data_IF_354375609747
#
_entry.id   IF_354375609747
#
_cell.length_a   1.000
_cell.length_b   1.000
_cell.length_c   1.000
_cell.angle_alpha   90.00
_cell.angle_beta   90.00
_cell.angle_gamma   90.00
#
_symmetry.space_group_name_H-M   'P 1'
#
loop_
_entity.id
_entity.type
_entity.pdbx_description
1 polymer ?
#
# COMPACT_ATOMS: atom_id res chain seq x y z
N UNK A 1 5.02 0.87 -7.62
CA UNK A 1 5.80 0.22 -5.79
C UNK A 1 5.81 1.73 -5.20
N UNK A 2 5.36 1.26 -4.21
CA UNK A 2 5.77 2.91 -3.42
C UNK A 2 5.95 2.45 -1.69
N UNK A 3 6.95 3.37 -1.46
CA UNK A 3 7.25 3.39 0.17
C UNK A 3 7.16 4.63 1.04
N UNK A 4 6.88 3.79 1.95
CA UNK A 4 6.32 4.93 3.31
C UNK A 4 7.08 4.80 4.26
N UNK A 5 7.04 5.93 4.97
CA UNK A 5 7.97 6.03 6.69
C UNK A 5 6.97 6.55 7.46
N UNK A 6 5.95 7.11 7.30
CA UNK A 6 4.34 7.92 7.97
C UNK A 6 3.43 6.89 8.05
N UNK A 7 3.10 6.63 9.32
CA UNK A 7 1.90 5.98 9.28
C UNK A 7 0.34 6.69 8.17
N UNK A 8 0.54 8.09 8.08
CA UNK A 8 -0.28 9.16 7.66
C UNK A 8 -0.73 8.38 5.91
N UNK A 9 0.86 7.94 5.62
CA UNK A 9 1.28 8.26 4.61
C UNK A 9 0.80 6.92 3.81
N UNK A 10 1.08 5.50 4.57
CA UNK A 10 0.65 4.18 4.80
C UNK A 10 -0.63 4.12 4.95
N UNK A 11 -1.36 5.15 5.42
CA UNK A 11 -3.00 5.13 4.79
C UNK A 11 -3.16 6.08 3.74
N UNK A 12 -2.94 7.24 3.42
CA UNK A 12 -3.07 7.50 2.06
C UNK A 12 -2.99 6.39 0.76
N UNK A 13 -1.81 5.91 0.66
CA UNK A 13 -1.17 4.73 -0.24
C UNK A 13 -1.77 3.08 -0.34
N UNK A 14 -2.70 2.84 1.12
CA UNK A 14 -3.40 1.17 1.25
C UNK A 14 -4.89 1.76 0.81
N UNK A 15 -5.83 3.25 0.95
CA UNK A 15 -6.49 3.67 0.37
C UNK A 15 -6.37 3.60 -1.11
N UNK A 16 -5.67 4.48 -1.50
CA UNK A 16 -5.83 4.71 -3.31
C UNK A 16 -5.23 3.21 -3.95
N UNK A 17 -4.53 2.21 -3.50
CA UNK A 17 -4.93 1.21 -3.81
C UNK A 17 -5.35 -0.13 -3.82
N UNK A 18 -6.28 0.41 -2.69
CA UNK A 18 -7.85 -0.53 -2.84
C UNK A 18 -8.95 0.24 -3.35
N UNK A 19 -8.90 1.84 -3.52
CA UNK A 19 -9.84 2.14 -4.03
C UNK A 19 -9.98 2.91 -5.59
N UNK A 20 -8.38 2.72 -5.78
CA UNK A 20 -8.55 3.42 -6.88
C UNK A 20 -7.80 4.93 -7.14
N UNK A 21 -8.66 5.88 -5.99
CA UNK A 21 -8.88 7.34 -5.77
C UNK A 21 -8.27 7.72 -4.40
N UNK A 22 -8.11 8.49 -4.56
CA UNK A 22 -7.50 9.17 -2.92
C UNK A 22 -8.83 9.96 -1.91
N UNK A 23 -10.25 10.19 -2.58
CA UNK A 23 -11.25 9.86 -2.00
C UNK A 23 -12.19 9.03 -1.36
N UNK A 24 -11.27 7.89 -1.30
CA UNK A 24 -11.59 6.56 -0.83
C UNK A 24 -13.18 5.95 -0.49
N UNK A 25 -13.58 6.90 -2.34
CA UNK A 25 -14.79 5.61 -2.40
C UNK A 25 -14.77 4.72 -3.05
N UNK A 26 -15.39 3.52 -2.88
CA UNK A 26 -14.97 2.13 -3.16
C UNK A 26 -15.99 2.41 -4.07
N UNK A 27 -15.85 2.00 -5.65
CA UNK A 27 -16.75 1.89 -6.30
C UNK A 27 -16.96 0.35 -6.85
N UNK A 28 -18.26 0.36 -6.69
CA UNK A 28 -18.18 -1.69 -6.53
C UNK A 28 -19.19 -1.42 -7.82
N UNK A 29 -18.85 -2.32 -8.75
CA UNK A 29 -19.81 -3.15 -9.76
C UNK A 29 -21.31 -3.88 -9.30
N UNK A 30 -22.42 -3.69 -9.77
CA UNK A 30 -23.67 -4.53 -9.05
C UNK A 30 -23.63 -6.22 -8.58
N UNK A 31 -22.14 -6.97 -8.33
CA UNK A 31 -22.19 -8.00 -8.09
C UNK A 31 -21.63 -7.14 -6.44
N UNK A 32 -20.51 -6.35 -6.02
CA UNK A 32 -20.34 -5.39 -4.91
C UNK A 32 -18.61 -6.02 -5.11
N UNK A 33 -17.99 -6.45 -6.37
CA UNK A 33 -16.66 -6.24 -6.63
C UNK A 33 -16.48 -4.79 -6.55
N UNK A 34 -14.99 -4.55 -5.96
CA UNK A 34 -14.50 -3.26 -5.86
C UNK A 34 -14.06 -2.52 -7.12
N UNK A 35 -14.39 -1.95 -8.38
CA UNK A 35 -13.84 -1.48 -9.60
C UNK A 35 -12.50 -1.03 -9.30
N UNK A 36 -11.42 -1.42 -8.74
CA UNK A 36 -9.81 -1.23 -8.02
C UNK A 36 -9.46 -1.42 -9.47
N UNK A 37 -8.88 -0.35 -10.15
CA UNK A 37 -7.89 -0.46 -11.27
C UNK A 37 -6.58 -0.95 -10.85
N UNK A 38 -6.28 -1.04 -9.90
CA UNK A 38 -5.21 -1.68 -9.07
C UNK A 38 -5.88 -3.21 -8.59
N UNK A 39 -4.40 -4.16 -8.92
CA UNK A 39 -4.17 -5.77 -8.29
C UNK A 39 -3.43 -5.59 -7.09
N UNK A 40 -3.57 -5.54 -5.94
CA UNK A 40 -2.56 -5.77 -4.90
C UNK A 40 -2.03 -7.01 -4.79
N UNK A 41 -0.52 -6.88 -5.46
CA UNK A 41 0.52 -8.03 -5.10
C UNK A 41 0.43 -8.68 -4.10
N UNK A 42 1.16 -7.56 -3.09
CA UNK A 42 1.38 -8.37 -2.12
C UNK A 42 -0.14 -7.57 -0.78
N UNK A 43 -0.46 -9.17 -0.19
CA UNK A 43 -1.75 -8.49 0.66
C UNK A 43 -1.04 -7.79 1.93
N UNK A 44 -0.11 -8.14 2.54
CA UNK A 44 0.84 -7.67 3.56
C UNK A 44 2.05 -6.58 3.22
N UNK A 45 1.64 -5.73 4.21
CA UNK A 45 2.96 -4.46 3.84
C UNK A 45 4.43 -5.23 4.08
N UNK A 46 5.44 -5.07 3.06
CA UNK A 46 6.91 -5.74 3.38
C UNK A 46 7.44 -4.38 4.64
N UNK A 47 8.10 -5.03 5.61
CA UNK A 47 8.31 -4.37 6.50
C UNK A 47 10.26 -4.37 6.18
N UNK A 48 10.87 -4.14 6.37
CA UNK A 48 12.50 -3.76 6.74
C UNK A 48 13.16 -5.54 7.64
N UNK A 49 13.87 -5.74 7.15
CA UNK A 49 14.96 -6.65 7.96
C UNK A 49 15.62 -6.58 9.36
N UNK A 50 15.70 -6.92 10.13
CA UNK A 50 16.60 -6.62 11.06
C UNK A 50 18.43 -6.58 11.19
N UNK A 51 18.29 -6.70 10.32
CA UNK A 51 19.52 -6.84 9.52
C UNK A 51 19.80 -5.48 9.33
N UNK A 52 18.57 -5.48 8.28
CA UNK A 52 18.69 -3.40 7.17
C UNK A 52 18.41 -2.47 8.48
N UNK A 53 17.86 -2.85 9.29
CA UNK A 53 17.52 -1.41 10.17
C UNK A 53 18.92 -1.69 11.31
N UNK A 54 19.59 -2.54 11.14
CA UNK A 54 20.76 -2.53 12.36
C UNK A 54 21.76 -1.40 11.09
N UNK A 55 21.68 -2.07 9.89
CA UNK A 55 22.89 -1.37 9.13
C UNK A 55 21.74 -0.18 8.63
N UNK A 56 20.94 0.14 8.80
CA UNK A 56 20.47 1.51 8.42
C UNK A 56 19.62 1.62 9.57
N UNK A 57 19.47 2.74 10.35
CA UNK A 57 18.45 2.86 11.22
C UNK A 57 16.99 3.56 10.73
N UNK A 58 17.34 4.53 9.76
CA UNK A 58 16.28 5.09 9.26
C UNK A 58 15.19 4.51 8.43
N UNK A 59 15.71 2.99 7.63
CA UNK A 59 14.90 2.19 7.65
C UNK A 59 13.83 1.57 8.22
N UNK A 60 13.78 1.48 9.58
CA UNK A 60 12.88 0.95 10.51
C UNK A 60 11.79 0.97 10.22
N UNK A 61 11.28 2.26 9.87
CA UNK A 61 9.80 2.57 9.47
C UNK A 61 9.46 2.42 8.35
N UNK A 62 9.93 2.06 7.26
CA UNK A 62 9.95 2.16 6.28
C UNK A 62 8.61 1.19 5.64
N UNK A 63 7.49 0.89 5.15
CA UNK A 63 6.71 0.29 4.40
C UNK A 63 6.57 0.42 2.87
N UNK A 64 6.84 -0.86 2.52
CA UNK A 64 7.10 -1.05 0.69
C UNK A 64 4.91 -1.42 0.41
N UNK A 65 4.99 -1.00 -0.38
CA UNK A 65 3.45 -1.81 -0.92
C UNK A 65 3.41 -1.76 -2.91
N UNK A 66 3.30 -2.69 -3.11
CA UNK A 66 3.18 -2.83 -4.46
C UNK A 66 1.85 -3.30 -5.06
N UNK A 67 1.84 -2.27 -6.09
CA UNK A 67 0.65 -2.45 -6.70
C UNK A 67 0.26 -2.69 -8.57
N UNK A 68 0.27 -3.44 -8.98
CA UNK A 68 0.10 -3.71 -10.40
C UNK A 68 -1.65 -2.79 -11.14
N UNK A 69 -1.39 -2.47 -12.43
CA UNK A 69 -2.10 -2.04 -13.29
C UNK A 69 -2.93 -3.29 -13.97
N UNK A 70 -4.18 -3.21 -13.32
CA UNK A 70 -4.69 -4.22 -14.25
C UNK A 70 -5.29 -4.06 -15.50
#
# INVERSE_FOLDING_TARGET
VVITYHSIEDRLVKNFFRTGNFEGQQEKDFYGNPASPFRLVNKRVITPSEEEISNNRRARSAKLRVAEKK
#
